data_IF_995317416356
#
_entry.id   IF_995317416356
#
_cell.length_a   1.000
_cell.length_b   1.000
_cell.length_c   1.000
_cell.angle_alpha   90.00
_cell.angle_beta   90.00
_cell.angle_gamma   90.00
#
_symmetry.space_group_name_H-M   'P 1'
#
loop_
_entity.id
_entity.type
_entity.pdbx_description
1 polymer ?
#
# COMPACT_ATOMS: atom_id res chain seq x y z
N UNK A 1 -10.23 -12.29 13.52
CA UNK A 1 -9.94 -13.25 12.60
C UNK A 1 -8.41 -14.13 12.76
N UNK A 2 -8.35 -15.45 12.34
CA UNK A 2 -7.06 -15.70 12.60
C UNK A 2 -6.05 -15.07 11.73
N UNK A 3 -5.02 -14.83 12.05
CA UNK A 3 -4.08 -14.66 11.29
C UNK A 3 -3.19 -15.30 9.83
N UNK A 4 -3.23 -14.55 8.74
CA UNK A 4 -2.99 -15.73 7.42
C UNK A 4 -1.75 -16.21 7.61
N UNK A 5 -1.99 -17.51 7.02
CA UNK A 5 -0.80 -18.25 6.80
C UNK A 5 0.41 -18.01 5.61
N UNK A 6 -0.16 -17.74 4.64
CA UNK A 6 0.65 -17.00 3.51
C UNK A 6 0.51 -15.15 3.48
N UNK A 7 1.22 -14.69 3.69
CA UNK A 7 1.31 -12.94 3.28
C UNK A 7 0.88 -12.70 2.20
N UNK A 8 0.76 -13.31 1.03
CA UNK A 8 0.16 -13.10 -0.33
C UNK A 8 -0.99 -12.93 -0.16
N UNK A 9 -2.06 -13.72 0.99
CA UNK A 9 -3.35 -13.89 1.29
C UNK A 9 -3.87 -12.99 2.17
N UNK A 10 -2.72 -12.15 2.80
CA UNK A 10 -3.52 -10.75 3.53
C UNK A 10 -4.15 -10.13 2.75
N UNK A 11 -5.24 -9.88 3.09
CA UNK A 11 -6.23 -8.23 2.09
C UNK A 11 -5.00 -6.74 2.03
N UNK A 12 -5.30 -6.34 0.99
CA UNK A 12 -4.56 -5.16 0.97
C UNK A 12 -5.06 -4.12 1.41
N UNK A 13 -6.79 -4.32 1.95
CA UNK A 13 -7.28 -2.83 2.65
C UNK A 13 -6.45 -3.34 4.14
N UNK A 14 -6.08 -4.36 4.61
CA UNK A 14 -5.48 -4.12 6.03
C UNK A 14 -4.31 -3.67 6.12
N UNK A 15 -3.24 -4.10 4.94
CA UNK A 15 -2.34 -3.14 4.54
C UNK A 15 -1.83 -1.52 4.97
N UNK A 16 -3.27 -1.15 3.98
CA UNK A 16 -3.38 0.10 3.67
C UNK A 16 -4.08 0.95 5.30
N UNK A 17 -5.06 0.13 5.68
CA UNK A 17 -5.38 0.55 7.39
C UNK A 17 -4.44 0.32 7.93
N UNK A 18 -3.36 -0.72 8.12
CA UNK A 18 -2.08 -0.32 8.77
C UNK A 18 -1.10 0.79 8.27
N UNK A 19 -0.84 1.46 7.44
CA UNK A 19 0.11 2.26 6.93
C UNK A 19 -0.46 3.73 7.14
N UNK A 20 -1.80 3.59 7.12
CA UNK A 20 -2.95 5.34 7.34
C UNK A 20 -2.43 5.22 9.02
N UNK A 21 -2.83 3.88 10.12
CA UNK A 21 -2.71 3.57 11.63
C UNK A 21 -0.92 4.54 11.52
N UNK A 22 -0.02 3.89 10.89
CA UNK A 22 1.58 3.86 10.95
C UNK A 22 1.76 5.28 10.76
N UNK A 23 1.20 6.41 9.57
CA UNK A 23 1.83 7.53 9.53
C UNK A 23 1.20 8.23 10.61
N UNK A 24 -0.21 8.18 11.15
CA UNK A 24 -0.40 9.18 12.16
C UNK A 24 0.20 8.68 13.46
N UNK A 25 0.64 7.99 13.82
CA UNK A 25 1.63 7.39 15.10
C UNK A 25 2.72 8.89 14.87
N UNK A 26 3.08 9.15 15.90
CA UNK A 26 3.93 10.90 16.14
C UNK A 26 5.26 10.20 16.54
N UNK A 27 5.30 8.92 17.83
CA UNK A 27 6.70 8.78 17.91
C UNK A 27 7.05 7.49 17.51
N UNK A 28 8.12 7.24 17.63
CA UNK A 28 8.54 5.49 17.11
C UNK A 28 8.21 4.58 18.20
N UNK A 29 7.70 4.37 19.31
CA UNK A 29 7.19 3.44 20.20
C UNK A 29 5.85 2.66 19.49
N UNK A 30 5.28 4.49 19.38
CA UNK A 30 3.48 4.39 18.87
C UNK A 30 3.56 3.26 17.39
N UNK A 31 4.47 3.62 16.21
CA UNK A 31 4.80 3.28 15.22
C UNK A 31 5.10 1.65 15.13
N UNK A 32 5.97 1.15 16.43
CA UNK A 32 6.33 0.12 16.65
C UNK A 32 5.39 -0.67 17.12
N UNK A 33 4.75 -0.22 17.64
CA UNK A 33 3.38 -0.66 18.34
C UNK A 33 2.32 -1.35 17.23
N UNK A 34 2.02 -0.38 16.13
CA UNK A 34 1.72 -0.48 15.16
C UNK A 34 2.42 -1.65 14.44
N UNK A 35 3.33 -1.63 13.90
CA UNK A 35 3.84 -2.46 13.41
C UNK A 35 3.56 -4.40 13.81
N UNK A 36 3.96 -4.42 14.80
CA UNK A 36 4.06 -5.47 16.02
C UNK A 36 2.28 -5.54 15.90
N UNK A 37 1.07 -4.66 16.02
CA UNK A 37 0.00 -5.26 15.81
C UNK A 37 -0.46 -5.42 14.31
N UNK A 38 0.01 -4.92 13.49
CA UNK A 38 -0.02 -5.68 11.86
C UNK A 38 -0.04 -7.24 12.06
N UNK A 39 1.55 -7.43 12.53
CA UNK A 39 2.28 -8.45 12.47
C UNK A 39 1.39 -9.74 13.11
N UNK A 40 1.30 -9.29 14.10
CA UNK A 40 0.28 -10.15 15.47
C UNK A 40 -0.71 -10.74 14.68
N UNK A 41 -1.52 -9.73 14.09
CA UNK A 41 -2.94 -9.78 14.07
C UNK A 41 -3.40 -10.38 12.51
N UNK A 42 -2.31 -10.58 11.49
CA UNK A 42 -2.00 -10.88 9.38
C UNK A 42 -1.34 -11.71 9.38
N UNK A 43 -0.28 -12.29 10.04
CA UNK A 43 0.55 -12.84 9.72
C UNK A 43 1.54 -13.27 10.74
N UNK A 44 1.12 -15.19 10.38
CA UNK A 44 1.24 -16.08 11.34
C UNK A 44 3.07 -16.30 11.08
N UNK A 45 3.88 -16.65 11.51
CA UNK A 45 4.85 -16.58 11.64
C UNK A 45 5.94 -18.40 11.87
N UNK A 46 6.47 -18.57 11.52
CA UNK A 46 7.39 -18.01 10.31
C UNK A 46 5.92 -18.26 8.98
N UNK A 47 6.81 -17.44 8.23
CA UNK A 47 5.40 -17.62 7.00
C UNK A 47 6.54 -17.43 5.39
N UNK A 48 6.27 -18.51 4.77
CA UNK A 48 6.71 -18.75 3.23
C UNK A 48 7.41 -18.19 2.74
N UNK A 49 6.09 -17.10 2.28
CA UNK A 49 5.86 -15.47 2.00
C UNK A 49 6.25 -14.20 2.05
N UNK A 50 6.91 -14.43 3.11
CA UNK A 50 7.15 -12.68 4.02
C UNK A 50 7.44 -11.67 3.19
N UNK A 51 8.16 -12.17 1.82
CA UNK A 51 8.68 -11.16 1.10
C UNK A 51 7.71 -10.26 0.49
N UNK A 52 5.84 -10.77 0.34
CA UNK A 52 4.70 -10.08 -0.68
C UNK A 52 4.26 -9.16 0.35
N UNK A 53 4.49 -8.96 1.51
CA UNK A 53 4.11 -7.45 2.51
C UNK A 53 5.38 -6.89 2.60
N UNK A 54 6.67 -7.17 2.81
CA UNK A 54 7.80 -6.10 3.18
C UNK A 54 8.25 -5.91 1.84
N UNK A 55 7.91 -5.95 0.53
CA UNK A 55 8.05 -5.19 -0.85
C UNK A 55 7.59 -4.07 -0.70
N UNK A 56 5.92 -4.27 -0.13
CA UNK A 56 5.01 -3.12 -0.31
C UNK A 56 5.23 -2.08 0.53
N UNK A 57 5.66 -2.49 1.89
CA UNK A 57 6.56 -1.57 3.09
C UNK A 57 7.28 -1.21 2.69
N UNK A 58 8.28 -1.42 1.88
CA UNK A 58 9.56 -0.57 1.53
C UNK A 58 9.95 -0.90 0.11
N UNK A 59 9.27 -0.03 -0.33
CA UNK A 59 8.77 -0.03 -2.00
C UNK A 59 10.74 0.46 -2.33
N UNK A 60 11.33 1.16 -1.65
CA UNK A 60 12.45 1.32 -2.07
C UNK A 60 13.82 0.59 -2.35
N UNK A 61 13.41 -1.58 -1.25
CA UNK A 61 14.12 -2.16 -1.52
C UNK A 61 13.34 -3.09 -2.49
N UNK A 62 12.11 -2.85 -3.22
CA UNK A 62 11.71 -3.70 -4.04
C UNK A 62 12.65 -3.72 -5.66
N UNK A 63 13.17 -4.46 -6.23
CA UNK A 63 14.20 -4.87 -7.74
C UNK A 63 12.82 -4.50 -8.57
N UNK A 64 11.57 -4.44 -8.29
CA UNK A 64 10.64 -4.56 -9.65
C UNK A 64 10.90 -2.95 -9.82
N UNK A 65 11.07 -3.16 -11.68
CA UNK A 65 10.91 -1.49 -12.25
C UNK A 65 9.12 -1.27 -12.44
N UNK A 66 8.59 -0.31 -11.94
CA UNK A 66 7.15 -0.76 -12.54
C UNK A 66 7.00 0.40 -13.84
N UNK A 67 8.13 1.46 -13.82
CA UNK A 67 8.07 2.18 -15.21
C UNK A 67 7.16 3.46 -15.28
N UNK A 68 6.53 3.10 -14.24
CA UNK A 68 5.30 3.82 -14.23
C UNK A 68 5.12 5.45 -13.92
N UNK A 69 5.08 6.58 -14.53
CA UNK A 69 5.43 7.97 -14.52
C UNK A 69 3.92 8.46 -13.97
N UNK A 70 3.67 9.65 -13.18
CA UNK A 70 2.37 10.22 -12.95
C UNK A 70 1.80 10.40 -13.51
N UNK A 71 2.12 11.01 -14.97
CA UNK A 71 1.29 11.44 -16.27
C UNK A 71 0.91 10.37 -16.75
N UNK A 72 0.80 8.78 -16.45
CA UNK A 72 0.33 8.04 -17.39
C UNK A 72 -0.68 7.11 -16.29
N UNK A 73 0.04 7.35 -14.74
CA UNK A 73 -1.23 7.28 -14.25
C UNK A 73 -2.45 7.95 -14.26
N UNK A 74 -2.31 9.44 -14.66
CA UNK A 74 -3.35 10.49 -14.14
C UNK A 74 -4.16 10.29 -15.63
N UNK A 75 -3.30 10.02 -16.85
CA UNK A 75 -4.43 9.58 -17.91
C UNK A 75 -5.21 8.21 -17.41
N UNK A 76 -4.72 7.09 -17.00
CA UNK A 76 -5.40 6.15 -16.55
C UNK A 76 -6.64 6.08 -15.37
N UNK A 77 -5.85 6.97 -14.39
CA UNK A 77 -7.48 7.27 -13.46
C UNK A 77 -8.54 8.14 -14.50
N UNK A 78 -7.88 8.96 -15.11
CA UNK A 78 -9.01 10.23 -15.90
C UNK A 78 -10.11 9.19 -16.84
N UNK A 79 -9.38 8.35 -17.62
CA UNK A 79 -10.07 7.22 -18.53
C UNK A 79 -10.98 6.42 -17.82
N UNK A 80 -10.34 5.55 -16.52
CA UNK A 80 -11.30 4.47 -15.75
C UNK A 80 -12.33 5.24 -15.12
N UNK A 81 -12.26 6.57 -14.14
CA UNK A 81 -13.84 7.11 -14.03
C UNK A 81 -14.56 7.92 -14.93
N UNK A 82 -14.33 7.76 -16.34
CA UNK A 82 -14.60 8.13 -17.17
C UNK A 82 -14.92 9.99 -17.73
N UNK A 83 -14.09 10.65 -16.64
CA UNK A 83 -14.17 12.23 -16.09
C UNK A 83 -13.97 12.72 -17.73
N UNK A 84 -14.50 14.12 -18.16
CA UNK A 84 -14.31 14.53 -19.35
C UNK A 84 -13.15 15.42 -18.83
N UNK A 85 -12.32 15.07 -19.93
CA UNK A 85 -10.58 15.32 -19.95
C UNK A 85 -10.70 17.03 -20.02
N UNK A 86 -11.49 17.41 -20.17
CA UNK A 86 -11.32 19.09 -19.79
C UNK A 86 -11.38 19.76 -18.97
N UNK A 87 -12.29 18.55 -18.12
CA UNK A 87 -13.07 19.40 -16.57
C UNK A 87 -11.80 19.70 -15.82
N UNK A 88 -12.04 21.13 -15.04
CA UNK A 88 -10.93 21.30 -14.29
C UNK A 88 -10.18 20.08 -13.28
N UNK A 89 -10.90 19.41 -12.50
CA UNK A 89 -10.46 17.91 -12.56
C UNK A 89 -9.67 16.82 -13.01
N UNK A 90 -10.06 16.68 -13.93
CA UNK A 90 -9.27 15.81 -15.03
C UNK A 90 -7.88 16.81 -15.47
N UNK A 91 -7.56 17.97 -15.07
CA UNK A 91 -6.55 19.10 -15.85
C UNK A 91 -5.91 19.14 -14.90
N UNK A 92 -6.02 19.15 -13.48
CA UNK A 92 -5.22 18.90 -12.30
C UNK A 92 -4.34 17.74 -12.14
N UNK A 93 -5.26 16.43 -12.45
CA UNK A 93 -4.52 15.23 -12.47
C UNK A 93 -3.45 14.96 -13.83
N UNK A 94 -4.20 15.26 -14.79
CA UNK A 94 -3.01 15.18 -16.30
C UNK A 94 -1.45 16.25 -16.13
N UNK A 95 -1.53 17.17 -15.12
CA UNK A 95 -0.88 18.31 -14.82
C UNK A 95 0.11 18.15 -13.82
#
# INVERSE_FOLDING_TARGET
MPPYACCSDVPFENLVRFLTCFENAKKGDAKNRQLVEFRTKNVVRPSKDVYAIYRLLLPGSDRRMYLLKEQALGAVLVDAVGIDKTAPLAQKVLH
#
